data_IF_052855050909
#
_entry.id   IF_052855050909
#
_cell.length_a   1.000
_cell.length_b   1.000
_cell.length_c   1.000
_cell.angle_alpha   90.00
_cell.angle_beta   90.00
_cell.angle_gamma   90.00
#
_symmetry.space_group_name_H-M   'P 1'
#
loop_
_entity.id
_entity.type
_entity.pdbx_description
1 polymer ?
#
# COMPACT_ATOMS: atom_id res chain seq x y z
N UNK A 1 -10.27 -11.31 -13.22
CA UNK A 1 -9.51 -12.42 -13.80
C UNK A 1 -7.84 -12.41 -13.21
N UNK A 2 -6.84 -11.77 -13.66
CA UNK A 2 -5.54 -11.42 -13.46
C UNK A 2 -5.72 -11.69 -11.85
N UNK A 3 -6.38 -11.22 -11.01
CA UNK A 3 -6.28 -11.38 -9.37
C UNK A 3 -6.79 -12.25 -9.01
N UNK A 4 -7.74 -13.25 -8.91
CA UNK A 4 -8.22 -14.17 -9.29
C UNK A 4 -7.62 -15.81 -9.39
N UNK A 5 -6.84 -15.15 -10.40
CA UNK A 5 -5.51 -16.71 -10.94
C UNK A 5 -4.65 -16.51 -9.93
N UNK A 6 -4.04 -15.27 -9.62
CA UNK A 6 -2.75 -15.01 -8.50
C UNK A 6 -3.26 -16.01 -6.96
N UNK A 7 -2.90 -16.91 -7.01
CA UNK A 7 -2.83 -17.92 -6.00
C UNK A 7 -1.34 -17.96 -5.49
N UNK A 8 -1.01 -17.28 -5.67
CA UNK A 8 0.84 -16.76 -4.69
C UNK A 8 0.63 -15.42 -4.19
N UNK A 9 1.09 -15.12 -3.77
CA UNK A 9 1.47 -13.46 -3.21
C UNK A 9 2.43 -12.95 -3.82
N UNK A 10 3.50 -13.51 -3.73
CA UNK A 10 4.40 -12.88 -5.25
C UNK A 10 3.59 -12.33 -6.64
N UNK A 11 2.59 -12.97 -6.82
CA UNK A 11 1.80 -12.61 -7.87
C UNK A 11 1.03 -11.79 -7.73
N UNK A 12 -0.03 -11.69 -6.50
CA UNK A 12 -1.35 -10.72 -5.45
C UNK A 12 -0.75 -10.04 -5.37
N UNK A 13 0.29 -9.54 -4.66
CA UNK A 13 1.03 -8.55 -3.71
C UNK A 13 1.87 -7.76 -4.68
N UNK A 14 2.81 -8.40 -5.74
CA UNK A 14 3.52 -7.62 -6.77
C UNK A 14 3.28 -7.78 -8.16
N UNK A 15 2.93 -8.64 -8.43
CA UNK A 15 2.65 -9.10 -10.53
C UNK A 15 1.88 -8.41 -10.26
N UNK A 16 0.60 -8.49 -10.37
CA UNK A 16 -0.43 -8.49 -10.61
C UNK A 16 -1.07 -6.94 -10.48
N UNK A 17 -0.66 -6.22 -9.06
CA UNK A 17 -0.37 -4.34 -8.81
C UNK A 17 0.28 -3.67 -9.49
N UNK A 18 1.56 -3.85 -10.27
CA UNK A 18 2.63 -2.96 -10.77
C UNK A 18 1.60 -3.35 -12.56
N UNK A 19 1.40 -4.32 -13.09
CA UNK A 19 1.00 -4.46 -14.09
C UNK A 19 -0.23 -3.68 -14.04
N UNK A 20 -1.00 -3.68 -13.05
CA UNK A 20 -2.44 -2.65 -12.71
C UNK A 20 -2.35 -1.08 -13.05
N UNK A 21 -1.20 -0.86 -11.71
CA UNK A 21 -0.74 0.66 -11.51
C UNK A 21 -0.28 1.00 -12.91
N UNK A 22 0.32 0.39 -14.00
CA UNK A 22 1.11 1.37 -14.81
C UNK A 22 -0.32 1.19 -16.33
N UNK A 23 -1.31 0.44 -15.78
CA UNK A 23 -2.66 1.08 -16.83
C UNK A 23 -2.97 2.38 -16.15
N UNK A 24 -4.12 2.79 -17.44
CA UNK A 24 -4.55 3.90 -17.12
C UNK A 24 -5.98 3.11 -15.98
N UNK A 25 -6.03 2.41 -15.75
CA UNK A 25 -7.22 2.21 -14.65
C UNK A 25 -7.09 1.24 -13.70
N UNK A 26 -5.16 1.28 -13.41
CA UNK A 26 -4.95 0.57 -12.08
C UNK A 26 -5.40 1.28 -10.54
N UNK A 27 -5.82 2.50 -10.33
CA UNK A 27 -6.34 3.35 -9.51
C UNK A 27 -8.32 2.46 -9.28
N UNK A 28 -8.76 2.91 -10.30
CA UNK A 28 -10.25 2.00 -10.28
C UNK A 28 -10.52 0.59 -9.77
N UNK A 29 -9.12 -0.05 -10.45
CA UNK A 29 -9.21 -1.63 -10.26
C UNK A 29 -8.69 -1.52 -8.39
N UNK A 30 -7.80 -0.76 -8.16
CA UNK A 30 -7.40 -0.83 -6.50
C UNK A 30 -8.62 -0.46 -5.50
N UNK A 31 -9.00 0.29 -5.81
CA UNK A 31 -10.59 0.29 -5.02
C UNK A 31 -11.44 -0.33 -5.27
N UNK A 32 -12.30 -1.22 -6.48
CA UNK A 32 -12.50 -2.53 -6.66
C UNK A 32 -11.89 -3.65 -5.79
N UNK A 33 -11.08 -3.80 -5.73
CA UNK A 33 -10.54 -4.52 -5.23
C UNK A 33 -10.00 -4.93 -3.49
N UNK A 34 -9.63 -3.71 -2.92
CA UNK A 34 -9.70 -3.71 -1.76
C UNK A 34 -11.15 -4.37 -1.15
N UNK A 35 -12.31 -4.01 -1.66
CA UNK A 35 -13.83 -4.11 -0.97
C UNK A 35 -13.77 -5.69 -1.22
N UNK A 36 -12.82 -6.83 -1.75
CA UNK A 36 -13.07 -8.22 -1.97
C UNK A 36 -12.85 -9.06 -0.78
N UNK A 37 -13.98 -9.62 -0.73
CA UNK A 37 -13.67 -10.77 0.32
C UNK A 37 -12.45 -11.62 0.24
N UNK A 38 -12.70 -11.88 -0.69
CA UNK A 38 -10.98 -12.95 -0.84
C UNK A 38 -9.55 -12.15 -0.69
N UNK A 39 -8.73 -13.24 0.45
CA UNK A 39 -7.76 -12.12 0.82
C UNK A 39 -6.39 -11.73 0.26
N UNK A 40 -6.61 -12.46 -1.04
CA UNK A 40 -5.60 -12.55 -2.14
C UNK A 40 -5.91 -10.73 -3.15
N UNK A 41 -7.34 -10.91 -3.84
CA UNK A 41 -7.76 -9.53 -4.42
C UNK A 41 -7.71 -8.36 -3.35
N UNK A 42 -8.23 -8.38 -2.01
CA UNK A 42 -7.93 -7.32 -1.32
C UNK A 42 -6.23 -7.11 -1.12
N UNK A 43 -5.32 -8.18 -0.96
CA UNK A 43 -4.07 -7.68 -0.41
C UNK A 43 -3.74 -7.04 -2.11
N UNK A 44 -4.06 -7.36 -3.35
CA UNK A 44 -3.66 -6.83 -4.74
C UNK A 44 -4.21 -5.62 -4.54
N UNK A 45 -5.38 -5.21 -4.44
CA UNK A 45 -6.15 -3.72 -4.15
C UNK A 45 -4.94 -2.50 -3.53
N UNK A 46 -4.88 -3.17 -2.09
CA UNK A 46 -3.90 -2.02 -1.65
C UNK A 46 -2.78 -2.14 -2.10
N UNK A 47 -1.82 -3.32 -2.74
CA UNK A 47 -0.28 -2.83 -3.41
C UNK A 47 -0.47 -2.11 -5.10
N UNK A 48 -1.69 -2.25 -5.20
CA UNK A 48 -1.93 -1.52 -6.61
C UNK A 48 -2.18 -0.05 -5.86
N UNK A 49 -2.86 0.37 -5.15
CA UNK A 49 -2.95 1.88 -5.01
C UNK A 49 -1.82 2.49 -4.24
N UNK A 50 -1.08 1.44 -3.29
CA UNK A 50 0.36 2.50 -3.23
C UNK A 50 1.41 2.06 -4.42
N UNK A 51 1.03 1.16 -5.47
CA UNK A 51 1.99 1.76 -6.54
C UNK A 51 1.40 2.60 -7.38
N UNK A 52 -0.04 3.31 -7.93
CA UNK A 52 -0.42 4.43 -8.36
C UNK A 52 0.21 5.59 -7.68
N UNK A 53 0.56 5.70 -6.01
CA UNK A 53 0.69 6.87 -5.64
C UNK A 53 1.93 6.93 -5.64
N UNK A 54 3.31 5.99 -6.09
CA UNK A 54 4.37 5.94 -6.12
C UNK A 54 4.65 6.33 -7.67
N UNK A 55 3.84 6.18 -8.31
CA UNK A 55 3.93 6.70 -10.37
C UNK A 55 3.64 7.62 -10.58
N UNK A 56 2.23 8.01 -9.97
CA UNK A 56 1.98 9.21 -11.00
C UNK A 56 1.89 10.38 -9.76
N UNK A 57 2.11 11.48 -10.80
CA UNK A 57 2.37 12.99 -10.04
C UNK A 57 0.91 13.24 -9.13
N UNK A 58 1.19 14.32 -8.25
CA UNK A 58 0.05 13.79 -6.92
C UNK A 58 -1.33 14.76 -7.62
N UNK A 59 -1.26 15.79 -8.98
CA UNK A 59 -2.52 16.42 -9.65
C UNK A 59 -2.92 15.26 -9.68
N UNK A 60 -2.27 14.33 -10.68
CA UNK A 60 -3.18 12.85 -10.85
C UNK A 60 -3.90 12.00 -9.78
N UNK A 61 -3.53 12.64 -8.57
CA UNK A 61 -3.92 11.72 -7.39
C UNK A 61 -5.20 12.48 -6.65
N UNK A 62 -6.06 11.32 -6.59
CA UNK A 62 -7.35 11.69 -5.49
C UNK A 62 -6.71 11.98 -3.89
N UNK A 63 -6.35 13.06 -3.75
CA UNK A 63 -5.49 12.80 -2.26
C UNK A 63 -6.80 13.10 -0.83
N UNK A 64 -7.90 13.13 -1.25
CA UNK A 64 -8.99 13.03 -0.43
C UNK A 64 -9.28 11.53 0.11
N UNK A 65 -9.33 10.76 -1.19
CA UNK A 65 -9.96 9.25 -1.08
C UNK A 65 -8.17 8.60 -0.27
N UNK A 66 -7.05 8.48 -0.81
CA UNK A 66 -5.93 8.49 -0.09
C UNK A 66 -5.89 9.00 1.61
N UNK A 67 -6.56 10.26 1.83
CA UNK A 67 -6.63 10.31 3.40
C UNK A 67 -7.37 9.23 3.54
N UNK A 68 -9.00 9.29 3.73
CA UNK A 68 -9.89 8.58 3.52
C UNK A 68 -9.75 7.02 3.78
N UNK A 69 -8.80 6.71 2.74
CA UNK A 69 -8.45 5.50 2.99
C UNK A 69 -7.06 5.16 4.44
N UNK A 70 -6.58 5.94 4.12
CA UNK A 70 -5.18 6.36 5.54
C UNK A 70 -5.99 5.80 6.89
N UNK A 71 -7.06 6.80 6.83
CA UNK A 71 -8.50 6.36 8.41
C UNK A 71 -8.40 4.87 8.34
N UNK A 72 -9.29 4.25 7.20
CA UNK A 72 -9.99 3.20 7.21
C UNK A 72 -8.50 1.97 7.55
N UNK A 73 -7.20 2.55 7.43
CA UNK A 73 -6.21 1.54 7.60
C UNK A 73 -6.08 1.51 9.03
N UNK A 74 -6.48 2.78 9.69
CA UNK A 74 -6.26 3.01 11.07
C UNK A 74 -7.13 2.23 12.03
N UNK A 75 -8.19 2.34 11.68
CA UNK A 75 -9.45 1.46 12.82
C UNK A 75 -9.68 -0.02 12.18
N UNK A 76 -8.91 -0.71 11.03
CA UNK A 76 -9.36 -1.85 10.20
C UNK A 76 -8.07 -2.76 10.45
N UNK A 77 -6.70 -2.22 10.27
CA UNK A 77 -5.81 -3.18 10.06
C UNK A 77 -6.03 -4.59 10.78
N UNK A 78 -6.12 -4.54 11.96
CA UNK A 78 -5.95 -5.57 12.94
C UNK A 78 -6.80 -6.42 13.01
N UNK A 79 -7.64 -6.15 12.34
CA UNK A 79 -8.68 -7.30 12.26
C UNK A 79 -9.12 -7.90 10.59
N UNK A 80 -8.05 -7.29 9.91
CA UNK A 80 -8.25 -7.39 8.59
C UNK A 80 -7.33 -8.92 8.07
N UNK A 81 -7.48 -9.70 7.37
CA UNK A 81 -6.79 -11.44 6.83
C UNK A 81 -5.15 -10.87 6.76
N UNK A 82 -4.37 -11.78 7.08
CA UNK A 82 -3.03 -11.82 6.86
C UNK A 82 -2.10 -11.20 6.12
N UNK A 83 -2.39 -11.34 4.90
CA UNK A 83 -1.93 -10.36 3.52
C UNK A 83 -2.16 -9.54 3.94
N UNK A 84 -3.70 -9.07 3.68
CA UNK A 84 -4.32 -8.21 3.70
C UNK A 84 -3.53 -6.68 4.76
N UNK A 85 -3.46 -7.06 6.14
CA UNK A 85 -2.36 -6.62 7.29
C UNK A 85 -1.13 -5.97 6.61
N UNK A 86 -0.35 -7.45 6.06
CA UNK A 86 0.77 -6.93 5.49
C UNK A 86 0.84 -5.33 4.20
N UNK A 87 -0.08 -5.66 2.97
CA UNK A 87 -0.13 -4.13 2.77
C UNK A 87 -0.84 -3.31 2.67
N UNK A 88 -1.52 -3.50 3.60
CA UNK A 88 -2.66 -2.29 4.38
C UNK A 88 -1.13 -1.17 5.12
N UNK A 89 -0.08 -1.53 5.56
CA UNK A 89 0.75 -1.45 5.83
C UNK A 89 1.68 -0.89 4.93
N UNK A 90 1.68 -1.60 4.26
CA UNK A 90 3.17 -1.01 2.95
C UNK A 90 2.21 -0.05 2.11
N UNK A 91 1.32 0.02 2.56
CA UNK A 91 -0.02 1.44 1.88
C UNK A 91 0.48 2.32 2.52
N UNK A 92 0.03 2.93 4.16
CA UNK A 92 0.82 3.44 4.46
C UNK A 92 1.86 3.93 4.60
N UNK A 93 3.00 3.02 4.69
CA UNK A 93 4.41 3.70 4.22
C UNK A 93 4.86 4.26 2.56
N UNK A 94 3.55 3.57 1.64
CA UNK A 94 3.60 4.11 0.37
C UNK A 94 3.22 5.71 0.25
N UNK A 95 2.17 6.30 0.61
CA UNK A 95 1.20 7.17 1.43
C UNK A 95 2.57 8.14 1.90
N UNK A 96 2.68 8.03 2.59
CA UNK A 96 3.78 8.71 3.60
C UNK A 96 4.96 8.65 2.89
N UNK A 97 5.58 8.38 1.77
CA UNK A 97 6.83 8.26 1.19
C UNK A 97 6.31 8.95 -0.12
N UNK A 98 5.17 9.10 -0.40
CA UNK A 98 4.88 9.22 -2.04
C UNK A 98 4.22 10.60 -2.50
N UNK A 99 3.10 10.72 -1.20
CA UNK A 99 2.15 12.04 -1.29
C UNK A 99 2.37 12.85 -0.16
N UNK A 100 3.70 14.20 -0.38
CA UNK A 100 3.78 14.93 0.53
C UNK A 100 2.93 15.77 1.46
N UNK A 101 1.57 15.88 0.63
CA UNK A 101 0.45 16.48 1.60
C UNK A 101 -0.07 15.43 2.75
N UNK A 102 0.55 14.10 2.44
CA UNK A 102 -0.06 12.94 3.63
C UNK A 102 0.51 12.52 4.28
N UNK A 103 2.03 13.10 4.10
CA UNK A 103 3.24 12.46 5.47
C UNK A 103 3.34 12.10 6.65
N UNK A 104 2.74 13.39 7.20
CA UNK A 104 2.51 13.63 8.57
C UNK A 104 1.53 12.86 8.90
N UNK A 105 0.04 12.86 8.20
CA UNK A 105 -0.86 11.96 8.50
C UNK A 105 -0.54 10.44 8.61
N UNK A 106 0.20 10.08 7.20
CA UNK A 106 0.71 8.76 7.37
C UNK A 106 1.45 8.40 8.40
N UNK A 107 2.34 8.86 8.93
CA UNK A 107 3.12 8.89 9.74
C UNK A 107 2.89 9.09 11.31
N UNK A 108 1.17 9.61 11.18
CA UNK A 108 0.34 9.49 12.31
C UNK A 108 -0.24 8.44 12.56
N UNK A 109 -0.69 7.90 11.57
CA UNK A 109 -1.24 6.65 11.37
C UNK A 109 -0.40 5.60 11.52
N UNK A 110 0.84 5.47 10.64
CA UNK A 110 2.03 4.80 11.57
C UNK A 110 1.54 4.45 13.03
N UNK A 111 1.67 4.95 13.39
CA UNK A 111 2.00 5.46 15.23
C UNK A 111 1.04 4.92 15.87
N UNK A 112 -0.30 5.07 14.72
CA UNK A 112 -1.44 4.46 16.14
C UNK A 112 -1.38 2.93 15.87
N UNK A 113 -1.41 2.71 14.57
CA UNK A 113 -1.45 1.06 14.65
C UNK A 113 -0.40 0.63 14.61
N UNK A 114 0.41 1.03 15.23
CA UNK A 114 1.79 0.63 15.89
C UNK A 114 2.44 -0.47 14.97
N UNK A 115 2.71 -1.95 16.04
CA UNK A 115 3.06 -3.14 15.69
C UNK A 115 2.37 -4.03 14.68
N UNK A 116 2.27 -4.26 13.72
CA UNK A 116 1.09 -5.14 12.72
C UNK A 116 2.10 -6.59 12.58
N UNK A 117 1.26 -7.42 13.32
CA UNK A 117 1.23 -8.68 12.87
C UNK A 117 0.48 -9.72 11.63
N UNK A 118 2.24 -10.38 10.77
CA UNK A 118 1.42 -11.05 9.77
C UNK A 118 2.12 -12.43 9.77
N UNK A 119 1.58 -13.05 10.14
CA UNK A 119 2.41 -14.50 9.63
C UNK A 119 3.07 -14.95 7.90
N UNK A 120 4.06 -14.58 8.22
CA UNK A 120 5.17 -14.15 7.01
C UNK A 120 5.41 -15.63 6.51
N UNK A 121 5.36 -17.16 7.19
CA UNK A 121 5.47 -18.75 6.69
C UNK A 121 6.39 -19.28 6.78
N UNK A 122 6.68 -18.77 8.01
CA UNK A 122 8.39 -19.24 8.44
C UNK A 122 9.64 -18.52 7.92
N UNK A 123 9.58 -17.33 6.83
CA UNK A 123 10.34 -16.91 6.55
C UNK A 123 10.91 -15.97 7.09
N UNK A 124 12.21 -15.38 7.16
CA UNK A 124 13.25 -14.15 7.75
C UNK A 124 12.83 -13.13 7.63
N UNK A 125 11.82 -12.98 6.57
CA UNK A 125 11.31 -11.59 6.95
C UNK A 125 10.45 -10.66 7.97
N UNK A 126 10.19 -9.63 7.59
CA UNK A 126 9.90 -8.90 9.26
C UNK A 126 8.95 -7.62 8.42
N UNK A 127 7.37 -7.62 9.00
CA UNK A 127 6.96 -6.46 8.98
C UNK A 127 7.89 -5.29 9.37
N UNK A 128 7.68 -4.15 8.30
CA UNK A 128 8.14 -3.08 8.62
C UNK A 128 7.39 -2.20 9.51
N UNK A 129 8.29 -1.32 10.41
CA UNK A 129 7.73 -0.14 11.76
C UNK A 129 6.94 0.80 10.16
N UNK A 130 6.04 1.06 9.83
CA UNK A 130 5.39 2.52 8.82
C UNK A 130 6.29 3.63 9.33
N UNK A 131 6.29 4.10 10.50
CA UNK A 131 6.88 5.43 10.74
C UNK A 131 8.35 5.60 10.72
N UNK A 132 9.41 4.02 11.12
CA UNK A 132 10.44 4.57 10.95
C UNK A 132 10.51 4.50 9.60
N UNK A 133 9.73 3.37 8.52
CA UNK A 133 10.46 3.27 7.02
C UNK A 133 9.82 4.84 6.52
N UNK A 134 8.58 5.85 7.26
CA UNK A 134 8.75 7.31 6.29
C UNK A 134 9.87 7.89 6.90
N UNK A 135 10.19 8.19 7.82
CA UNK A 135 11.08 8.87 8.45
C UNK A 135 12.83 8.27 7.79
N UNK A 136 12.61 7.35 7.65
CA UNK A 136 13.93 7.19 6.58
C UNK A 136 14.34 7.28 5.17
N UNK A 137 13.16 8.19 4.62
CA UNK A 137 12.61 8.44 3.18
C UNK A 137 13.07 9.84 3.47
N UNK A 138 12.03 10.69 4.77
CA UNK A 138 12.45 11.70 5.56
C UNK A 138 14.27 12.20 5.63
N UNK A 139 14.70 11.66 5.96
CA UNK A 139 15.88 11.77 6.64
C UNK A 139 16.88 11.78 4.92
N UNK A 140 16.66 10.97 4.05
CA UNK A 140 17.42 11.14 2.76
C UNK A 140 16.57 12.06 1.40
N UNK A 141 16.09 13.19 2.49
CA UNK A 141 15.20 13.99 1.50
C UNK A 141 14.68 13.20 0.42
N UNK A 142 13.85 12.42 0.32
CA UNK A 142 13.04 11.61 -0.95
C UNK A 142 11.59 11.42 -0.82
N UNK A 143 11.22 12.56 0.18
CA UNK A 143 9.80 12.49 -0.02
C UNK A 143 9.35 12.84 -1.22
N UNK A 144 8.56 12.42 -1.78
CA UNK A 144 7.44 12.63 -2.89
C UNK A 144 7.98 12.25 -4.43
N UNK A 145 9.49 11.57 -4.15
CA UNK A 145 10.21 11.64 -5.29
C UNK A 145 9.47 10.30 -5.72
N UNK A 146 8.45 10.67 -7.14
CA UNK A 146 8.12 9.07 -7.53
C UNK A 146 8.62 8.33 -8.25
N UNK A 147 8.72 6.70 -8.66
CA UNK A 147 9.01 6.01 -8.82
C UNK A 147 8.69 6.01 -10.69
N UNK A 148 9.94 5.51 -12.10
CA UNK A 148 9.69 5.21 -13.17
C UNK A 148 8.93 4.63 -13.70
N UNK A 149 8.47 3.18 -12.83
CA UNK A 149 7.93 2.41 -12.93
C UNK A 149 7.77 1.49 -11.48
N UNK A 150 6.63 0.67 -11.68
CA UNK A 150 5.94 0.05 -10.86
C UNK A 150 6.48 -1.01 -10.38
N UNK A 151 7.60 -1.58 -10.94
CA UNK A 151 8.42 -2.77 -10.59
C UNK A 151 9.94 -2.22 -9.75
N UNK A 152 10.31 -2.75 -8.95
CA UNK A 152 12.07 -2.14 -8.26
C UNK A 152 13.39 -2.57 -9.49
#
# INVERSE_FOLDING_TARGET
KWADGAYWYMISEYTVPWVAAETGYGYELGLEWIESAEERIASAGWSTLSSCASLRPDEDLDIDKYAELLDHVENNIHTAPNRVRFTMNGFVIAIGSYIPALTTKATRVGGNIGQVNVDMGGTACKVPSAPEYIQKVVDRGKIGKKRKSARC
#
